data_IF_606448206371
#
_entry.id   IF_606448206371
#
_cell.length_a   1.000
_cell.length_b   1.000
_cell.length_c   1.000
_cell.angle_alpha   90.00
_cell.angle_beta   90.00
_cell.angle_gamma   90.00
#
_symmetry.space_group_name_H-M   'P 1'
#
loop_
_entity.id
_entity.type
_entity.pdbx_description
1 polymer ?
#
# COMPACT_ATOMS: atom_id res chain seq x y z
N UNK A 1 0.45 -9.02 -14.59
CA UNK A 1 1.15 -8.16 -13.18
C UNK A 1 0.35 -8.84 -12.60
N UNK A 2 0.07 -9.30 -11.21
CA UNK A 2 -0.54 -10.70 -10.06
C UNK A 2 -1.80 -9.37 -9.93
N UNK A 3 -1.39 -7.83 -9.78
CA UNK A 3 -1.83 -6.89 -8.99
C UNK A 3 -1.98 -5.71 -10.23
N UNK A 4 -3.40 -4.92 -10.53
CA UNK A 4 -3.79 -4.23 -11.57
C UNK A 4 -4.15 -3.04 -10.86
N UNK A 5 -4.83 -3.08 -9.73
CA UNK A 5 -5.21 -2.21 -8.74
C UNK A 5 -4.97 -1.51 -7.61
N UNK A 6 -4.87 -0.46 -7.49
CA UNK A 6 -4.62 0.26 -5.60
C UNK A 6 -5.33 -1.00 -5.06
N UNK A 7 -6.41 -1.06 -5.14
CA UNK A 7 -7.15 -2.24 -3.98
C UNK A 7 -6.69 -3.76 -4.28
N UNK A 8 -6.09 -3.99 -5.34
CA UNK A 8 -5.83 -5.29 -5.13
C UNK A 8 -4.38 -5.43 -4.09
N UNK A 9 -3.35 -3.99 -4.12
CA UNK A 9 -2.76 -4.36 -3.17
C UNK A 9 -2.34 -3.75 -1.56
N UNK A 10 -4.10 -3.21 -1.48
CA UNK A 10 -4.16 -3.11 -0.19
C UNK A 10 -4.96 -4.41 0.43
N UNK A 11 -6.10 -4.95 -0.70
CA UNK A 11 -6.11 -6.30 -0.01
C UNK A 11 -5.06 -7.12 0.11
N UNK A 12 -3.97 -7.73 -0.53
CA UNK A 12 -2.78 -8.09 -0.71
C UNK A 12 -2.15 -8.39 0.82
N UNK A 13 -1.94 -6.62 0.95
CA UNK A 13 -1.29 -5.69 2.29
C UNK A 13 -2.82 -6.91 3.94
N UNK A 14 -3.91 -6.75 3.54
CA UNK A 14 -4.87 -6.92 4.35
C UNK A 14 -4.27 -8.52 4.55
N UNK A 15 -4.08 -9.09 3.79
CA UNK A 15 -4.42 -10.55 3.91
C UNK A 15 -3.04 -11.09 4.49
N UNK A 16 -1.79 -10.30 4.69
CA UNK A 16 -0.57 -10.43 5.51
C UNK A 16 0.30 -11.19 3.31
N UNK A 17 -0.40 -10.79 2.67
CA UNK A 17 0.72 -11.79 1.42
C UNK A 17 2.00 -10.25 1.01
N UNK A 18 1.57 -9.20 1.62
CA UNK A 18 2.17 -7.66 0.80
C UNK A 18 2.59 -6.41 2.10
N UNK A 19 3.62 -6.41 2.65
CA UNK A 19 3.75 -5.97 3.40
C UNK A 19 4.05 -3.93 2.92
N UNK A 20 3.77 -3.28 3.65
CA UNK A 20 3.95 -2.08 3.31
C UNK A 20 5.14 -1.77 2.66
N UNK A 21 6.55 -1.73 3.15
CA UNK A 21 7.88 -2.16 2.98
C UNK A 21 7.37 -2.44 1.34
N UNK A 22 7.43 -3.69 0.89
CA UNK A 22 7.12 -4.10 -0.06
C UNK A 22 5.83 -3.07 -1.14
N UNK A 23 5.16 -2.52 -0.47
CA UNK A 23 4.84 -1.90 -1.54
C UNK A 23 5.52 -0.81 -2.32
N UNK A 24 6.27 0.10 -1.20
CA UNK A 24 6.86 0.97 -1.55
C UNK A 24 8.35 0.72 -1.68
N UNK A 25 8.79 -0.41 -2.04
CA UNK A 25 10.14 -0.50 -3.14
C UNK A 25 8.81 -1.16 -4.20
N UNK A 26 8.37 -1.32 -4.22
CA UNK A 26 7.57 -1.53 -5.48
C UNK A 26 6.93 0.26 -6.84
N UNK A 27 6.84 0.14 -5.83
CA UNK A 27 6.38 1.91 -6.08
C UNK A 27 7.86 2.50 -6.46
N UNK A 28 9.22 2.72 -5.67
CA UNK A 28 10.36 3.20 -5.76
C UNK A 28 11.03 2.49 -7.21
N UNK A 29 10.75 1.46 -7.43
CA UNK A 29 11.03 0.43 -9.31
C UNK A 29 10.29 0.70 -9.80
N UNK A 30 9.13 1.02 -9.94
CA UNK A 30 7.82 1.63 -11.46
C UNK A 30 8.36 2.97 -11.50
N UNK A 31 9.35 4.23 -10.10
CA UNK A 31 9.36 5.40 -10.46
C UNK A 31 11.02 4.87 -11.56
N UNK A 32 12.12 4.08 -11.05
CA UNK A 32 13.16 4.31 -11.86
C UNK A 32 12.81 3.69 -12.64
N UNK A 33 11.51 2.76 -12.90
CA UNK A 33 11.69 2.23 -14.66
C UNK A 33 10.83 2.94 -15.62
N UNK A 34 10.84 4.28 -14.93
CA UNK A 34 9.72 4.78 -15.76
C UNK A 34 8.20 4.65 -15.87
N UNK A 35 7.67 3.67 -15.11
CA UNK A 35 6.75 3.11 -15.07
C UNK A 35 5.60 4.47 -14.57
N UNK A 36 4.61 5.40 -14.88
CA UNK A 36 4.14 6.37 -14.37
C UNK A 36 2.74 5.74 -13.84
N UNK A 37 2.26 4.97 -14.56
CA UNK A 37 0.95 4.67 -14.00
C UNK A 37 1.01 3.63 -12.58
N UNK A 38 2.34 2.57 -12.99
CA UNK A 38 2.39 1.73 -12.09
C UNK A 38 2.86 2.31 -10.84
N UNK A 39 3.77 3.45 -10.69
CA UNK A 39 3.93 4.21 -9.78
C UNK A 39 2.61 5.08 -8.85
N UNK A 40 1.73 5.77 -10.09
CA UNK A 40 0.87 6.20 -9.11
C UNK A 40 -0.18 4.78 -8.44
N UNK A 41 -0.43 4.30 -8.97
CA UNK A 41 -1.08 2.51 -8.28
C UNK A 41 -0.78 2.26 -7.31
N UNK A 42 0.93 2.20 -7.21
CA UNK A 42 1.50 1.56 -5.50
C UNK A 42 1.33 3.52 -4.95
N UNK A 43 1.24 3.98 -5.02
CA UNK A 43 1.27 5.27 -4.51
C UNK A 43 -0.05 5.71 -4.02
N UNK A 44 -0.88 5.21 -4.06
CA UNK A 44 -2.28 5.64 -3.84
C UNK A 44 -2.45 4.38 -3.15
N UNK A 45 -2.12 3.06 -3.66
CA UNK A 45 -2.55 1.69 -2.24
C UNK A 45 -1.66 2.25 -0.78
N UNK A 46 -0.85 3.40 -1.06
CA UNK A 46 0.10 3.64 0.13
C UNK A 46 -0.41 4.52 0.95
N UNK A 47 -1.12 5.16 0.33
CA UNK A 47 -1.59 6.15 1.16
C UNK A 47 -3.09 5.17 1.70
N UNK A 48 -3.80 4.85 1.01
CA UNK A 48 -4.99 3.61 1.84
C UNK A 48 -4.31 3.05 2.89
N UNK A 49 -3.11 2.33 2.71
CA UNK A 49 -2.17 1.70 3.76
C UNK A 49 -2.09 2.61 5.40
N UNK A 50 -1.66 3.67 4.92
CA UNK A 50 -1.27 4.78 5.94
C UNK A 50 -2.43 4.87 6.68
N UNK A 51 -3.32 5.58 5.78
CA UNK A 51 -5.00 5.66 6.46
C UNK A 51 -5.17 4.24 7.68
N UNK A 52 -5.15 3.44 7.29
CA UNK A 52 -5.68 2.44 7.68
C UNK A 52 -5.20 1.90 8.76
N UNK A 53 -3.81 1.97 8.53
CA UNK A 53 -2.75 1.90 10.20
C UNK A 53 -2.72 2.99 11.05
N UNK A 54 -3.78 4.40 10.38
CA UNK A 54 -3.41 5.42 11.19
C UNK A 54 -5.16 5.34 12.12
N UNK A 55 -6.03 4.38 11.09
CA UNK A 55 -7.60 4.21 12.14
C UNK A 55 -7.28 3.09 13.08
N UNK A 56 -6.04 2.56 13.12
CA UNK A 56 -6.11 1.34 13.86
C UNK A 56 -5.22 1.37 15.09
N UNK A 57 -4.22 2.64 15.14
CA UNK A 57 -3.24 3.17 16.29
C UNK A 57 -4.56 4.08 16.90
N UNK A 58 -5.30 4.59 16.32
CA UNK A 58 -6.13 5.68 17.35
C UNK A 58 -7.47 4.83 17.57
N UNK A 59 -7.76 3.63 17.02
CA UNK A 59 -8.40 2.64 17.82
C UNK A 59 -7.89 2.42 19.27
N UNK A 60 -6.84 1.55 18.91
CA UNK A 60 -6.07 0.82 20.23
C UNK A 60 -5.31 1.67 21.16
N UNK A 61 -5.75 3.65 20.83
CA UNK A 61 -5.45 4.29 21.88
C UNK A 61 -6.74 4.27 22.50
N UNK A 62 -7.76 4.38 22.35
CA UNK A 62 -9.15 5.01 22.67
C UNK A 62 -9.44 3.65 23.45
N UNK A 63 -8.96 2.29 23.45
CA UNK A 63 -9.65 1.08 24.49
C UNK A 63 -8.47 1.09 25.31
N UNK A 64 -7.66 1.71 25.79
CA UNK A 64 -6.84 1.90 26.75
C UNK A 64 -6.92 2.79 28.11
#
# INVERSE_FOLDING_TARGET
MKWFTPNDIVEAFKRGEMSRYQVRQNRNTARRRGYPEREKCFNEALRIIDELRKAEKEAQNSNN
#
